data_IF_683985807464
#
_entry.id   IF_683985807464
#
_cell.length_a   1.000
_cell.length_b   1.000
_cell.length_c   1.000
_cell.angle_alpha   90.00
_cell.angle_beta   90.00
_cell.angle_gamma   90.00
#
_symmetry.space_group_name_H-M   'P 1'
#
loop_
_entity.id
_entity.type
_entity.pdbx_description
1 polymer ?
#
# COMPACT_ATOMS: atom_id res chain seq x y z
N UNK A 1 -25.11 -20.56 -6.19
CA UNK A 1 -24.04 -21.25 -7.77
C UNK A 1 -23.21 -19.99 -8.64
N UNK A 2 -21.99 -20.13 -8.82
CA UNK A 2 -21.01 -18.91 -9.18
C UNK A 2 -20.72 -18.82 -10.60
N UNK A 3 -20.66 -18.23 -11.54
CA UNK A 3 -19.97 -17.85 -12.94
C UNK A 3 -21.37 -18.13 -14.07
N UNK A 4 -22.55 -17.21 -13.22
CA UNK A 4 -23.67 -17.06 -13.97
C UNK A 4 -23.59 -15.83 -14.33
N UNK A 5 -23.96 -15.67 -16.07
CA UNK A 5 -24.05 -14.16 -16.91
C UNK A 5 -25.69 -13.60 -16.25
N UNK A 6 -26.42 -14.07 -16.18
CA UNK A 6 -27.72 -14.07 -15.85
C UNK A 6 -28.10 -14.60 -14.24
N UNK A 7 -29.26 -13.89 -13.68
CA UNK A 7 -29.33 -13.90 -12.50
C UNK A 7 -30.67 -13.65 -12.18
N UNK A 8 -31.34 -14.45 -11.07
CA UNK A 8 -33.02 -13.89 -11.08
C UNK A 8 -33.15 -12.51 -10.52
N UNK A 9 -34.50 -11.76 -10.34
CA UNK A 9 -34.31 -10.47 -10.27
C UNK A 9 -34.26 -9.88 -8.72
N UNK A 10 -34.53 -11.43 -7.97
CA UNK A 10 -34.33 -11.13 -5.89
C UNK A 10 -33.01 -10.97 -5.92
N UNK A 11 -31.78 -11.14 -6.63
CA UNK A 11 -29.88 -11.08 -6.37
C UNK A 11 -29.82 -9.40 -7.27
N UNK A 12 -30.99 -9.12 -8.01
CA UNK A 12 -30.69 -7.50 -8.74
C UNK A 12 -30.09 -6.29 -7.78
N UNK A 13 -30.63 -6.40 -6.48
CA UNK A 13 -29.96 -5.44 -5.27
C UNK A 13 -28.52 -5.35 -4.78
N UNK A 14 -28.07 -7.22 -4.45
CA UNK A 14 -27.10 -7.29 -4.17
C UNK A 14 -25.64 -6.61 -5.54
N UNK A 15 -26.66 -7.37 -6.52
CA UNK A 15 -25.30 -7.21 -7.81
C UNK A 15 -25.27 -5.89 -7.55
N UNK A 16 -26.14 -5.07 -7.52
CA UNK A 16 -25.75 -3.67 -7.90
C UNK A 16 -24.90 -3.11 -6.71
N UNK A 17 -25.55 -3.19 -5.38
CA UNK A 17 -24.13 -2.69 -4.58
C UNK A 17 -22.99 -3.56 -4.86
N UNK A 18 -22.83 -4.49 -5.27
CA UNK A 18 -21.42 -5.39 -5.60
C UNK A 18 -21.06 -4.61 -6.77
N UNK A 19 -21.44 -4.05 -7.74
CA UNK A 19 -20.73 -2.96 -8.69
C UNK A 19 -20.34 -1.86 -8.51
N UNK A 20 -21.12 -1.44 -7.51
CA UNK A 20 -20.61 -0.22 -6.94
C UNK A 20 -19.41 0.10 -6.28
N UNK A 21 -19.42 -1.10 -5.77
CA UNK A 21 -17.58 -1.14 -4.86
C UNK A 21 -16.72 -1.30 -5.71
N UNK A 22 -17.26 -2.33 -7.02
CA UNK A 22 -16.51 -2.35 -7.73
C UNK A 22 -15.20 -1.05 -8.43
N UNK A 23 -16.72 0.05 -9.07
CA UNK A 23 -16.22 1.06 -9.15
C UNK A 23 -15.46 2.01 -8.09
N UNK A 24 -15.72 1.61 -7.13
CA UNK A 24 -15.09 3.27 -5.88
C UNK A 24 -13.65 2.16 -5.64
N UNK A 25 -13.28 0.79 -5.59
CA UNK A 25 -12.27 0.10 -6.03
C UNK A 25 -11.43 0.54 -6.99
N UNK A 26 -11.61 0.90 -8.07
CA UNK A 26 -11.21 1.21 -9.45
C UNK A 26 -10.56 2.62 -8.92
N UNK A 27 -11.66 3.20 -8.67
CA UNK A 27 -11.32 4.72 -8.19
C UNK A 27 -9.73 4.93 -7.29
N UNK A 28 -10.05 4.16 -6.02
CA UNK A 28 -8.81 3.80 -5.26
C UNK A 28 -7.60 3.55 -5.49
N UNK A 29 -7.48 2.55 -6.38
CA UNK A 29 -6.44 2.48 -7.02
C UNK A 29 -5.96 3.09 -8.38
N UNK A 30 -6.15 4.21 -8.83
CA UNK A 30 -6.38 5.50 -9.55
C UNK A 30 -5.76 6.64 -8.33
N UNK A 31 -6.01 6.86 -7.27
CA UNK A 31 -5.66 7.63 -6.66
C UNK A 31 -4.66 7.25 -5.56
N UNK A 32 -4.41 6.01 -5.24
CA UNK A 32 -3.07 5.22 -5.38
C UNK A 32 -1.97 5.61 -6.06
N UNK A 33 -2.02 5.29 -6.93
CA UNK A 33 -1.01 5.54 -8.17
C UNK A 33 -0.14 6.79 -8.24
N UNK A 34 -1.88 8.00 -8.15
CA UNK A 34 -1.23 9.37 -7.95
C UNK A 34 -0.33 9.76 -6.53
N UNK A 35 -0.96 9.05 -5.62
CA UNK A 35 -0.11 8.95 -4.28
C UNK A 35 1.15 8.70 -4.51
N UNK A 36 1.38 7.82 -5.16
CA UNK A 36 2.84 6.77 -4.88
C UNK A 36 3.17 8.10 -5.95
N UNK A 37 3.37 8.33 -7.12
CA UNK A 37 3.70 9.33 -8.43
C UNK A 37 4.50 10.68 -7.32
N UNK A 38 3.10 10.92 -6.03
CA UNK A 38 3.30 12.61 -6.11
C UNK A 38 4.41 12.54 -5.12
N UNK A 39 4.75 11.32 -4.22
CA UNK A 39 5.55 10.61 -3.24
C UNK A 39 7.25 10.79 -3.86
N UNK A 40 6.83 10.42 -4.98
CA UNK A 40 8.29 10.16 -5.73
C UNK A 40 8.81 11.54 -6.36
N UNK A 41 8.00 12.53 -6.57
CA UNK A 41 8.07 14.16 -6.98
C UNK A 41 8.94 14.84 -6.49
N UNK A 42 8.22 15.13 -4.81
CA UNK A 42 8.41 15.75 -4.05
C UNK A 42 9.04 15.07 -3.03
N UNK A 43 10.81 15.72 -2.67
CA UNK A 43 11.41 15.43 -1.53
C UNK A 43 10.95 15.72 -0.03
N UNK A 44 10.14 14.51 0.18
CA UNK A 44 9.64 15.09 1.53
C UNK A 44 10.52 14.33 2.47
N UNK A 45 11.45 15.17 3.26
CA UNK A 45 12.84 14.66 4.32
C UNK A 45 11.63 13.80 5.40
N UNK A 46 12.35 12.91 5.75
CA UNK A 46 11.57 12.25 7.15
C UNK A 46 12.24 12.96 8.35
N UNK A 47 11.08 13.60 8.80
CA UNK A 47 11.78 14.25 9.97
C UNK A 47 11.70 13.61 11.66
N UNK A 48 11.02 12.32 11.89
CA UNK A 48 11.19 11.62 13.17
C UNK A 48 10.80 10.18 12.83
N UNK A 49 11.21 9.53 13.45
CA UNK A 49 11.18 8.04 13.28
C UNK A 49 11.50 7.30 14.63
N UNK A 50 10.33 6.94 15.03
CA UNK A 50 10.67 5.83 16.73
C UNK A 50 10.69 4.69 17.21
N UNK A 51 10.86 3.77 15.76
CA UNK A 51 11.09 3.04 15.42
C UNK A 51 12.31 2.11 16.00
N UNK A 52 12.57 0.99 17.08
CA UNK A 52 14.06 0.39 17.50
C UNK A 52 14.47 -0.73 16.36
N UNK A 53 13.36 -1.04 15.44
CA UNK A 53 14.22 -2.09 14.74
C UNK A 53 15.95 -1.43 13.89
N UNK A 54 16.23 -2.47 13.88
CA UNK A 54 17.79 -2.00 12.57
C UNK A 54 17.76 -1.27 11.35
N UNK A 55 16.64 -1.86 10.39
CA UNK A 55 16.07 -0.99 9.76
C UNK A 55 16.19 0.23 9.48
N UNK A 56 15.50 0.58 10.50
CA UNK A 56 14.76 1.73 10.84
C UNK A 56 16.11 2.89 11.22
N UNK A 57 17.23 2.15 11.93
CA UNK A 57 18.28 2.92 12.16
C UNK A 57 19.07 3.42 10.96
N UNK A 58 19.08 3.11 9.69
CA UNK A 58 20.14 3.46 8.50
C UNK A 58 19.03 4.36 7.85
N UNK A 59 20.22 5.19 7.40
CA UNK A 59 19.85 6.08 5.98
C UNK A 59 18.38 5.79 5.54
N UNK A 60 18.22 6.90 4.92
CA UNK A 60 17.07 6.29 3.81
C UNK A 60 17.38 7.25 2.69
N UNK A 61 17.85 6.90 1.78
CA UNK A 61 17.83 5.48 0.89
C UNK A 61 19.45 5.19 1.77
N UNK A 62 19.66 3.17 1.94
CA UNK A 62 20.17 3.03 2.76
C UNK A 62 21.43 3.36 1.18
N UNK A 63 22.91 3.24 2.29
CA UNK A 63 24.03 2.79 1.24
C UNK A 63 24.47 1.17 0.79
N UNK A 64 24.76 0.73 -0.48
CA UNK A 64 25.27 -0.46 -1.22
C UNK A 64 25.52 -0.85 -0.07
N UNK A 65 26.51 -0.88 0.47
CA UNK A 65 27.12 -1.46 1.56
C UNK A 65 26.38 -0.78 3.20
N UNK A 66 25.66 -1.34 3.35
CA UNK A 66 24.68 -0.39 5.00
C UNK A 66 25.78 -0.66 6.10
N UNK A 67 26.24 -1.38 6.24
CA UNK A 67 27.09 -1.65 7.34
C UNK A 67 28.56 -1.93 7.11
N UNK A 68 29.36 -1.33 8.28
CA UNK A 68 30.62 -1.70 7.66
C UNK A 68 30.78 -2.97 9.21
N UNK A 69 30.16 -2.96 10.02
CA UNK A 69 30.26 -4.17 11.14
C UNK A 69 28.59 -4.28 11.30
N UNK A 70 28.22 -5.37 11.84
CA UNK A 70 26.91 -5.89 12.16
C UNK A 70 26.43 -5.66 13.73
N UNK A 71 25.44 -5.27 14.02
CA UNK A 71 24.84 -4.67 15.33
C UNK A 71 24.80 -6.55 16.12
N UNK A 72 25.49 -6.26 16.88
CA UNK A 72 25.42 -7.06 18.08
C UNK A 72 23.43 -7.35 18.94
N UNK A 73 23.26 -8.30 18.78
CA UNK A 73 21.64 -8.23 19.50
C UNK A 73 22.10 -8.71 20.79
N UNK A 74 21.66 -7.57 21.75
CA UNK A 74 21.91 -7.92 23.75
C UNK A 74 20.58 -8.10 23.56
N UNK A 75 20.49 -9.44 24.10
CA UNK A 75 18.82 -9.82 24.97
C UNK A 75 18.73 -9.34 26.24
#
# INVERSE_FOLDING_TARGET
>A
PRRYSNYPDLLLFWNIVSSMGSMISLFSIIFMMIIIWKSLTFKNNLVFNINKNIEWLQNMPPVEHSYSELPSLVN
#
